data_IF_944107222965
#
_entry.id   IF_944107222965
#
_cell.length_a   1.000
_cell.length_b   1.000
_cell.length_c   1.000
_cell.angle_alpha   90.00
_cell.angle_beta   90.00
_cell.angle_gamma   90.00
#
_symmetry.space_group_name_H-M   'P 1'
#
loop_
_entity.id
_entity.type
_entity.pdbx_description
1 polymer ?
#
# COMPACT_ATOMS: atom_id res chain seq x y z
N UNK A 1 -24.28 27.01 83.84
CA UNK A 1 -24.91 25.39 83.06
C UNK A 1 -24.74 25.64 81.57
N UNK A 2 -23.49 24.85 81.47
CA UNK A 2 -23.47 24.99 79.67
C UNK A 2 -24.33 23.46 78.93
N UNK A 3 -24.42 23.88 78.19
CA UNK A 3 -25.07 22.25 77.36
C UNK A 3 -23.81 21.85 76.76
N UNK A 4 -24.05 20.82 76.68
CA UNK A 4 -23.21 19.69 75.82
C UNK A 4 -24.36 19.17 74.74
N UNK A 5 -23.69 19.55 73.23
CA UNK A 5 -23.73 18.84 72.53
C UNK A 5 -23.70 17.86 71.74
N UNK A 6 -24.23 17.06 71.49
CA UNK A 6 -23.70 15.44 71.22
C UNK A 6 -23.67 15.76 69.47
N UNK A 7 -21.93 15.69 69.27
CA UNK A 7 -22.27 15.43 67.34
C UNK A 7 -22.09 14.28 67.27
N UNK A 8 -23.14 13.38 66.50
CA UNK A 8 -22.60 12.00 66.23
C UNK A 8 -22.26 12.02 64.72
N UNK A 9 -20.87 11.43 64.76
CA UNK A 9 -20.11 11.10 63.67
C UNK A 9 -20.37 10.16 62.52
N UNK A 10 -21.26 10.03 61.67
CA UNK A 10 -21.72 9.02 60.48
C UNK A 10 -20.53 8.31 59.87
N UNK A 11 -19.92 7.13 60.21
CA UNK A 11 -19.01 6.49 59.77
C UNK A 11 -19.60 5.76 58.03
N UNK A 12 -19.47 6.37 57.02
CA UNK A 12 -19.67 6.14 55.90
C UNK A 12 -18.65 5.07 55.79
N UNK A 13 -19.53 3.22 55.40
CA UNK A 13 -18.15 2.14 54.61
C UNK A 13 -18.46 2.01 53.31
N UNK A 14 -17.23 2.78 52.98
CA UNK A 14 -17.53 2.43 50.98
C UNK A 14 -17.43 0.65 51.20
N UNK A 15 -17.81 0.75 50.03
CA UNK A 15 -17.81 -0.88 49.29
C UNK A 15 -16.60 -0.93 48.47
N UNK A 16 -15.50 -2.32 48.85
CA UNK A 16 -14.28 -2.32 48.29
C UNK A 16 -14.54 -2.68 46.40
N UNK A 17 -14.24 -1.89 45.37
CA UNK A 17 -14.72 -2.14 44.11
C UNK A 17 -13.52 -2.89 43.61
N UNK A 18 -14.25 -4.07 43.53
CA UNK A 18 -12.95 -4.90 43.41
C UNK A 18 -12.85 -4.80 41.64
N UNK A 19 -10.98 -4.88 41.35
CA UNK A 19 -10.71 -4.49 39.96
C UNK A 19 -10.32 -5.72 39.37
N UNK A 20 -11.63 -5.58 38.20
CA UNK A 20 -11.43 -7.31 37.20
C UNK A 20 -10.24 -6.52 36.29
N UNK A 21 -9.14 -7.09 36.51
CA UNK A 21 -8.19 -7.23 35.80
C UNK A 21 -8.81 -7.24 34.49
N UNK A 22 -9.51 -6.95 33.54
CA UNK A 22 -9.78 -7.16 31.86
C UNK A 22 -8.52 -7.45 31.38
N UNK A 23 -7.48 -8.83 31.19
CA UNK A 23 -6.81 -8.65 29.87
C UNK A 23 -6.92 -7.92 28.55
N UNK A 24 -5.93 -7.17 28.28
CA UNK A 24 -6.20 -6.38 26.77
C UNK A 24 -5.71 -7.46 26.02
N UNK A 25 -6.88 -8.40 25.27
CA UNK A 25 -7.31 -8.62 24.15
C UNK A 25 -6.98 -7.76 23.01
N UNK A 26 -5.77 -8.43 21.93
CA UNK A 26 -5.73 -7.06 20.98
C UNK A 26 -7.17 -6.29 20.30
N UNK A 27 -6.50 -5.31 20.37
CA UNK A 27 -8.28 -4.01 19.72
C UNK A 27 -8.23 -4.63 18.40
N UNK A 28 -9.53 -4.71 18.05
CA UNK A 28 -10.03 -5.11 16.80
C UNK A 28 -10.14 -3.47 16.54
N UNK A 29 -9.24 -3.03 15.40
CA UNK A 29 -9.31 -1.57 15.13
C UNK A 29 -10.81 -1.80 14.19
N UNK A 30 -11.63 -1.17 14.75
CA UNK A 30 -12.86 -0.64 14.11
C UNK A 30 -12.91 -0.36 12.72
N UNK A 31 -12.70 -1.42 11.51
CA UNK A 31 -13.04 -1.14 10.50
C UNK A 31 -13.70 -0.39 9.87
N UNK A 32 -13.71 1.13 8.98
CA UNK A 32 -14.69 1.34 8.66
C UNK A 32 -15.80 0.51 7.46
N UNK A 33 -16.84 0.53 8.00
CA UNK A 33 -17.91 -0.23 7.32
C UNK A 33 -17.94 0.16 5.39
N UNK A 34 -17.48 -0.71 4.22
CA UNK A 34 -17.69 -0.54 3.14
C UNK A 34 -18.62 0.60 2.75
N UNK A 35 -17.85 1.33 1.93
CA UNK A 35 -18.64 2.50 0.92
C UNK A 35 -19.96 1.49 0.72
N UNK A 36 -21.29 2.45 0.72
CA UNK A 36 -22.77 2.13 0.82
C UNK A 36 -22.59 1.57 -0.87
N UNK A 37 -23.02 0.86 -1.09
CA UNK A 37 -23.26 0.10 -2.48
C UNK A 37 -22.48 -0.55 -3.12
N UNK A 38 -21.53 -0.96 -2.52
CA UNK A 38 -20.37 -1.76 -3.21
C UNK A 38 -20.12 -3.47 -2.37
N UNK A 39 -20.01 -4.42 -3.00
CA UNK A 39 -19.82 -5.68 -2.59
C UNK A 39 -18.58 -6.03 -2.73
N UNK A 40 -17.56 -6.93 -1.86
CA UNK A 40 -16.73 -7.42 -1.37
C UNK A 40 -16.31 -8.48 -2.61
N UNK A 41 -15.60 -8.75 -3.34
CA UNK A 41 -15.47 -10.11 -4.47
C UNK A 41 -14.09 -10.69 -4.33
N UNK A 42 -12.91 -9.81 -3.45
CA UNK A 42 -11.64 -10.93 -3.31
C UNK A 42 -10.85 -9.98 -1.81
N UNK A 43 -10.29 -10.50 -1.49
CA UNK A 43 -9.97 -9.74 -0.06
C UNK A 43 -8.71 -10.65 0.07
N UNK A 44 -7.43 -10.41 0.83
CA UNK A 44 -6.16 -10.99 1.13
C UNK A 44 -6.43 -10.23 3.13
N UNK A 45 -6.82 -10.48 4.08
CA UNK A 45 -6.20 -10.34 5.22
C UNK A 45 -5.40 -10.36 6.17
N UNK A 46 -4.09 -11.00 5.28
CA UNK A 46 -2.99 -11.27 5.63
C UNK A 46 -3.15 -12.50 6.90
N UNK A 47 -3.61 -13.06 7.34
CA UNK A 47 -3.84 -13.92 8.40
C UNK A 47 -2.96 -14.91 8.71
N UNK A 48 -2.13 -15.52 7.85
CA UNK A 48 -1.23 -16.39 7.85
C UNK A 48 -0.34 -16.41 9.37
N UNK A 49 0.50 -17.40 9.40
CA UNK A 49 1.38 -17.81 10.62
C UNK A 49 1.99 -16.50 10.47
N UNK A 50 3.15 -16.28 11.19
CA UNK A 50 3.98 -15.55 11.55
C UNK A 50 5.47 -16.05 10.95
N UNK A 51 5.98 -15.54 10.33
CA UNK A 51 6.99 -15.75 9.51
C UNK A 51 6.41 -16.47 7.92
N UNK A 52 5.50 -16.70 8.08
CA UNK A 52 5.18 -17.65 6.41
C UNK A 52 5.37 -16.94 5.31
N UNK A 53 5.20 -16.96 3.91
CA UNK A 53 4.92 -16.95 2.76
C UNK A 53 3.61 -16.53 3.33
N UNK A 54 3.39 -15.54 1.93
CA UNK A 54 1.84 -14.86 1.21
C UNK A 54 1.50 -15.94 0.31
N UNK A 55 0.20 -15.95 0.84
CA UNK A 55 -0.71 -17.05 -0.08
C UNK A 55 -0.75 -17.11 -1.21
N UNK A 56 -0.03 -17.75 -2.14
CA UNK A 56 0.09 -18.66 -2.95
C UNK A 56 -0.73 -18.54 -4.35
N UNK A 57 -1.78 -18.77 -3.52
CA UNK A 57 -3.65 -18.94 -4.34
C UNK A 57 -4.07 -17.26 -4.71
N UNK A 58 -3.26 -16.56 -4.06
CA UNK A 58 -3.98 -14.33 -4.23
C UNK A 58 -2.52 -14.14 -4.76
N UNK A 59 -0.93 -14.47 -4.33
CA UNK A 59 -0.18 -13.89 -4.72
C UNK A 59 0.98 -14.71 -5.65
N UNK A 60 1.53 -14.12 -6.64
CA UNK A 60 3.15 -14.35 -6.52
C UNK A 60 3.91 -13.16 -7.18
N UNK A 61 5.16 -13.70 -7.35
CA UNK A 61 5.76 -12.97 -6.90
C UNK A 61 6.85 -12.60 -8.42
N UNK A 62 7.22 -11.33 -9.15
CA UNK A 62 8.36 -10.85 -9.60
C UNK A 62 9.49 -10.90 -9.05
N UNK A 63 10.44 -11.35 -9.52
CA UNK A 63 12.11 -11.65 -9.14
C UNK A 63 13.27 -11.00 -10.16
N UNK A 64 14.31 -10.86 -9.58
CA UNK A 64 15.30 -10.22 -10.46
C UNK A 64 15.59 -8.44 -10.31
N UNK A 65 16.04 -7.91 -11.50
CA UNK A 65 16.02 -7.02 -11.54
C UNK A 65 15.18 -6.21 -12.62
N UNK A 66 14.50 -7.68 -13.30
CA UNK A 66 13.92 -6.78 -14.61
C UNK A 66 14.93 -5.84 -15.46
N UNK A 67 14.49 -5.39 -16.62
CA UNK A 67 14.92 -4.56 -17.82
C UNK A 67 15.43 -3.24 -17.34
N UNK A 68 16.49 -2.35 -17.33
CA UNK A 68 16.85 -1.30 -16.41
C UNK A 68 16.86 -1.04 -14.86
N UNK A 69 16.79 -2.11 -14.01
CA UNK A 69 15.85 -2.02 -12.87
C UNK A 69 14.37 -1.44 -13.23
N UNK A 70 13.98 -2.26 -13.44
CA UNK A 70 12.39 -2.24 -13.95
C UNK A 70 11.62 -0.98 -14.19
N UNK A 71 12.68 -0.36 -15.42
CA UNK A 71 12.77 0.95 -16.33
C UNK A 71 12.77 1.91 -15.52
N UNK A 72 13.32 1.75 -14.73
CA UNK A 72 13.02 3.13 -13.39
C UNK A 72 15.14 3.24 -12.90
N UNK A 73 15.65 2.48 -13.20
CA UNK A 73 17.10 2.02 -13.01
C UNK A 73 17.28 2.09 -11.04
N UNK A 74 16.14 1.46 -10.60
CA UNK A 74 15.47 0.48 -9.39
C UNK A 74 17.25 0.00 -9.10
N UNK A 75 17.44 0.23 -7.71
CA UNK A 75 18.69 -0.52 -7.43
C UNK A 75 18.38 -1.69 -6.30
N UNK A 76 17.40 -2.58 -6.17
CA UNK A 76 17.30 -4.11 -5.37
C UNK A 76 17.34 -4.60 -6.15
N UNK A 77 17.41 -5.94 -5.71
CA UNK A 77 16.85 -7.65 -6.47
C UNK A 77 15.77 -7.56 -5.70
N UNK A 78 14.46 -7.82 -6.93
CA UNK A 78 13.07 -8.05 -6.60
C UNK A 78 13.17 -10.06 -5.54
N UNK A 79 12.95 -10.20 -4.36
CA UNK A 79 13.22 -11.67 -4.08
C UNK A 79 12.11 -12.44 -3.65
N UNK A 80 11.35 -13.75 -3.53
CA UNK A 80 10.35 -14.33 -3.01
C UNK A 80 10.78 -15.12 -1.57
N UNK A 81 11.57 -14.50 -0.97
CA UNK A 81 12.41 -14.99 0.51
C UNK A 81 10.98 -14.42 1.38
N UNK A 82 10.99 -15.16 2.82
CA UNK A 82 10.58 -14.63 3.40
C UNK A 82 11.14 -13.43 4.17
N UNK A 83 12.59 -13.70 4.14
CA UNK A 83 13.17 -12.13 4.49
C UNK A 83 12.66 -11.01 3.86
N UNK A 84 11.96 -10.83 2.54
CA UNK A 84 11.74 -9.94 2.12
C UNK A 84 10.09 -9.67 2.12
N UNK A 85 9.47 -10.81 2.04
CA UNK A 85 7.69 -10.93 2.18
C UNK A 85 7.33 -11.76 3.17
N UNK A 86 6.93 -11.62 3.77
CA UNK A 86 6.01 -12.56 4.70
C UNK A 86 4.83 -12.32 5.29
N UNK A 87 3.76 -12.65 6.15
CA UNK A 87 2.78 -12.66 7.34
C UNK A 87 3.39 -12.47 8.23
N UNK A 88 3.17 -11.30 9.42
CA UNK A 88 3.50 -10.98 10.65
C UNK A 88 2.61 -10.50 11.51
N UNK A 89 2.16 -10.50 12.34
CA UNK A 89 0.93 -9.82 13.20
C UNK A 89 0.12 -9.43 12.17
N UNK A 90 -0.75 -10.20 11.54
CA UNK A 90 -1.76 -9.96 10.89
C UNK A 90 -1.55 -9.24 9.81
N UNK A 91 -0.31 -8.77 9.52
CA UNK A 91 0.00 -7.98 8.11
C UNK A 91 0.54 -8.93 6.82
N UNK A 92 0.89 -8.33 5.98
CA UNK A 92 2.28 -8.49 5.00
C UNK A 92 2.88 -7.88 5.11
N UNK A 93 4.42 -8.07 5.28
CA UNK A 93 5.59 -7.53 5.88
C UNK A 93 6.01 -7.46 4.50
N UNK A 94 6.61 -6.61 3.84
CA UNK A 94 7.47 -6.34 2.45
C UNK A 94 8.89 -5.35 3.32
N UNK A 95 9.96 -6.03 2.68
CA UNK A 95 11.41 -5.53 3.45
C UNK A 95 12.15 -5.76 2.92
N UNK A 96 12.42 -3.83 2.66
CA UNK A 96 13.91 -3.86 1.83
C UNK A 96 14.61 -3.69 2.76
N UNK A 97 15.97 -4.88 2.26
CA UNK A 97 17.11 -4.88 3.01
C UNK A 97 18.21 -4.35 2.48
N UNK A 98 19.20 -3.71 3.06
CA UNK A 98 20.37 -3.16 3.12
C UNK A 98 21.39 -4.22 2.39
N UNK A 99 21.85 -5.37 1.74
CA UNK A 99 22.39 -6.95 2.27
C UNK A 99 23.26 -7.20 0.71
N UNK A 100 24.53 -7.56 1.08
CA UNK A 100 25.30 -8.41 -0.15
C UNK A 100 24.24 -9.49 -0.69
N UNK A 101 23.80 -9.37 -2.09
CA UNK A 101 23.03 -10.42 -2.84
C UNK A 101 23.80 -10.49 -4.14
N UNK A 102 24.05 -11.90 -4.08
CA UNK A 102 24.30 -12.25 -5.90
C UNK A 102 22.53 -13.07 -6.29
N UNK A 103 22.43 -12.50 -7.53
CA UNK A 103 21.14 -12.39 -7.92
C UNK A 103 21.12 -13.73 -8.52
N UNK A 104 20.24 -14.88 -8.64
CA UNK A 104 20.66 -16.43 -9.39
C UNK A 104 20.26 -16.42 -10.56
N UNK A 105 19.69 -15.56 -11.07
CA UNK A 105 19.15 -15.12 -12.44
C UNK A 105 20.70 -14.35 -13.18
N UNK A 106 21.10 -14.11 -12.92
CA UNK A 106 22.57 -13.13 -13.87
C UNK A 106 23.58 -13.38 -13.19
N UNK A 107 23.85 -13.66 -11.85
CA UNK A 107 24.96 -13.81 -10.86
C UNK A 107 25.76 -12.47 -10.29
N UNK A 108 24.69 -11.24 -10.46
CA UNK A 108 25.58 -9.78 -10.31
C UNK A 108 24.98 -9.75 -8.89
N UNK A 109 26.32 -8.95 -8.04
CA UNK A 109 26.00 -9.15 -6.75
C UNK A 109 25.38 -7.54 -6.59
N UNK A 110 24.48 -7.60 -6.03
CA UNK A 110 23.38 -5.83 -5.59
C UNK A 110 23.95 -5.85 -3.75
N UNK A 111 23.13 -4.62 -3.78
CA UNK A 111 23.12 -4.14 -2.42
C UNK A 111 21.96 -3.77 -1.90
N UNK A 112 21.03 -3.95 -2.39
CA UNK A 112 19.61 -4.20 -1.88
C UNK A 112 18.62 -5.19 -2.49
N UNK A 113 17.68 -5.94 -1.24
CA UNK A 113 16.80 -6.91 -1.96
C UNK A 113 15.52 -6.92 -1.41
N UNK A 114 14.45 -6.61 -2.09
CA UNK A 114 13.55 -6.82 -1.81
C UNK A 114 12.33 -7.46 -2.25
N UNK A 115 10.83 -7.17 -2.26
CA UNK A 115 9.88 -8.06 -2.58
C UNK A 115 8.80 -6.86 -3.42
N UNK A 116 8.40 -7.69 -4.49
CA UNK A 116 7.31 -7.33 -5.47
C UNK A 116 6.43 -8.41 -6.11
N UNK A 117 5.28 -7.98 -5.19
CA UNK A 117 4.25 -9.40 -5.29
C UNK A 117 2.68 -8.75 -6.09
N UNK A 118 2.94 -9.77 -6.94
CA UNK A 118 1.21 -9.49 -7.89
C UNK A 118 0.14 -10.81 -8.16
N UNK A 119 -0.92 -9.92 -8.45
CA UNK A 119 -2.19 -10.93 -8.42
C UNK A 119 -2.01 -11.59 -9.70
N UNK A 120 -1.16 -11.16 -10.84
CA UNK A 120 -1.57 -11.52 -12.05
C UNK A 120 -1.82 -13.13 -12.23
N UNK A 121 -2.82 -13.61 -12.93
CA UNK A 121 -3.12 -15.11 -13.64
C UNK A 121 -3.94 -15.59 -11.76
N UNK A 122 -3.99 -14.86 -10.83
CA UNK A 122 -4.54 -15.11 -9.97
C UNK A 122 -6.05 -14.32 -9.64
N UNK A 123 -5.98 -13.40 -9.82
CA UNK A 123 -6.84 -12.37 -9.97
C UNK A 123 -6.73 -11.48 -10.79
N UNK A 124 -7.76 -10.66 -11.25
CA UNK A 124 -7.87 -9.34 -11.64
C UNK A 124 -9.66 -8.78 -12.46
N UNK A 125 -9.58 -7.64 -11.64
CA UNK A 125 -11.08 -7.28 -12.58
C UNK A 125 -10.69 -5.59 -12.98
N UNK A 126 -12.14 -5.75 -13.64
CA UNK A 126 -12.48 -4.47 -14.28
C UNK A 126 -13.25 -3.59 -13.23
N UNK A 127 -13.11 -2.30 -13.04
CA UNK A 127 -14.48 -1.34 -12.26
C UNK A 127 -14.07 -1.68 -10.61
N UNK A 128 -14.82 -1.10 -10.05
CA UNK A 128 -14.76 -1.15 -8.38
C UNK A 128 -13.99 -0.37 -7.79
N UNK A 129 -14.31 -0.87 -6.73
CA UNK A 129 -13.12 -0.23 -5.33
C UNK A 129 -12.06 -1.67 -4.99
N UNK A 130 -10.46 -0.81 -5.19
CA UNK A 130 -9.83 -1.61 -4.63
C UNK A 130 -8.97 -0.81 -3.95
N UNK A 131 -9.20 -1.03 -2.55
CA UNK A 131 -8.47 -0.80 -1.19
C UNK A 131 -7.44 -1.54 -0.74
N UNK A 132 -6.33 -0.86 -0.17
CA UNK A 132 -5.43 -1.50 0.86
C UNK A 132 -5.12 -0.55 2.10
N UNK A 133 -5.26 -1.09 3.27
CA UNK A 133 -4.84 -0.46 4.38
C UNK A 133 -2.94 -0.84 4.78
N UNK A 134 -2.43 0.43 4.62
CA UNK A 134 -0.55 0.18 4.25
C UNK A 134 -0.52 1.49 5.10
N UNK A 135 0.17 0.78 6.00
CA UNK A 135 1.53 1.83 6.80
C UNK A 135 3.07 1.62 5.59
N UNK A 136 3.55 2.63 5.54
CA UNK A 136 4.70 3.21 4.07
C UNK A 136 6.06 3.02 4.85
N UNK A 137 7.29 2.26 4.46
CA UNK A 137 8.41 3.06 5.26
C UNK A 137 8.73 4.34 4.90
N UNK A 138 9.60 4.55 5.79
CA UNK A 138 10.04 6.37 4.87
C UNK A 138 11.92 5.94 4.96
N UNK A 139 12.68 7.13 4.86
CA UNK A 139 13.36 7.38 4.21
C UNK A 139 14.24 7.44 2.73
N UNK A 140 14.63 8.25 2.82
CA UNK A 140 15.67 8.55 0.92
C UNK A 140 15.54 7.42 0.43
N UNK A 141 15.45 7.39 -0.80
CA UNK A 141 15.58 6.25 -1.69
C UNK A 141 14.28 5.25 -1.59
N UNK A 142 13.60 5.15 -1.09
CA UNK A 142 11.98 4.28 -0.36
C UNK A 142 11.46 4.69 -1.36
N UNK A 143 10.74 3.75 -2.61
CA UNK A 143 9.82 3.89 -3.20
C UNK A 143 8.43 3.01 -2.69
N UNK A 144 7.66 2.73 -1.83
CA UNK A 144 6.66 1.43 -1.98
C UNK A 144 5.83 2.41 -3.00
N UNK A 145 4.74 0.80 -3.63
CA UNK A 145 3.80 1.18 -4.58
C UNK A 145 2.75 0.24 -3.91
N UNK A 146 1.43 0.49 -4.15
CA UNK A 146 -0.11 -0.05 -4.51
C UNK A 146 -0.27 0.60 -5.58
N UNK A 147 -0.67 -0.47 -6.66
CA UNK A 147 -0.73 0.03 -8.05
C UNK A 147 -1.20 -1.66 -8.79
N UNK A 148 -1.56 -1.06 -10.19
CA UNK A 148 -2.22 -2.08 -10.90
C UNK A 148 -1.86 -2.36 -12.66
N UNK A 149 -1.64 -3.11 -13.19
CA UNK A 149 -1.44 -3.27 -14.47
C UNK A 149 -2.71 -4.03 -14.86
N UNK A 150 -2.96 -3.63 -16.38
CA UNK A 150 -3.33 -4.34 -17.54
C UNK A 150 -3.07 -5.71 -17.40
N UNK A 151 -4.44 -6.74 -17.46
CA UNK A 151 -4.02 -8.18 -17.36
C UNK A 151 -3.43 -8.63 -19.10
N UNK A 152 -3.84 -7.61 -19.89
CA UNK A 152 -3.38 -7.66 -21.24
C UNK A 152 -2.10 -7.74 -21.71
N UNK A 153 -1.06 -6.95 -20.59
CA UNK A 153 0.19 -6.41 -20.59
C UNK A 153 1.36 -7.81 -21.41
N UNK A 154 1.00 -9.02 -21.56
CA UNK A 154 1.52 -10.12 -21.96
C UNK A 154 1.64 -10.06 -23.36
N UNK A 155 0.25 -9.74 -23.74
CA UNK A 155 -0.35 -9.29 -25.58
C UNK A 155 0.50 -8.05 -26.07
N UNK A 156 0.20 -6.83 -25.48
CA UNK A 156 0.31 -5.61 -25.76
C UNK A 156 1.33 -4.63 -25.09
N UNK A 157 2.05 -5.33 -24.04
CA UNK A 157 3.33 -4.54 -23.39
C UNK A 157 2.84 -3.36 -22.61
N UNK A 158 3.39 -2.85 -21.55
CA UNK A 158 3.76 -1.26 -21.18
C UNK A 158 4.03 -0.14 -22.29
N UNK A 159 3.64 0.72 -22.40
CA UNK A 159 1.95 1.56 -21.72
C UNK A 159 0.58 0.85 -22.34
N UNK A 160 0.86 0.26 -23.12
CA UNK A 160 -0.45 -0.05 -23.96
C UNK A 160 -1.39 -0.87 -22.68
N UNK A 161 -0.69 -1.64 -22.49
CA UNK A 161 -1.91 -2.06 -20.80
C UNK A 161 -2.53 -1.55 -20.18
N UNK A 162 -1.94 0.29 -20.22
CA UNK A 162 -2.83 0.74 -18.73
C UNK A 162 -1.63 0.58 -17.30
N UNK A 163 -1.81 1.50 -16.74
CA UNK A 163 -1.41 1.38 -15.64
C UNK A 163 -1.73 2.28 -14.41
N UNK A 164 -2.80 1.72 -12.95
CA UNK A 164 -3.70 2.80 -12.03
C UNK A 164 -2.42 2.50 -11.10
N UNK A 165 -1.57 3.77 -10.18
CA UNK A 165 -1.13 3.64 -9.45
C UNK A 165 -1.87 4.61 -8.54
N UNK A 166 -2.07 3.86 -7.49
CA UNK A 166 -3.52 3.58 -6.47
C UNK A 166 -2.77 4.91 -5.51
N UNK A 167 -1.36 4.27 -4.95
CA UNK A 167 -0.49 4.71 -4.43
C UNK A 167 1.23 4.94 -4.46
N UNK A 168 1.64 5.99 -4.32
CA UNK A 168 2.80 5.98 -4.71
C UNK A 168 4.03 6.97 -3.71
N UNK A 169 4.99 6.72 -3.26
CA UNK A 169 5.65 7.53 -2.11
C UNK A 169 7.26 7.47 -2.71
N UNK A 170 7.69 8.45 -2.47
CA UNK A 170 9.27 8.73 -2.66
C UNK A 170 9.35 9.20 -0.92
N UNK A 171 10.77 8.33 -0.59
CA UNK A 171 11.07 8.92 0.90
C UNK A 171 11.80 10.59 1.28
N UNK A 172 11.98 10.77 0.17
CA UNK A 172 12.37 12.20 0.16
C UNK A 172 11.25 13.31 0.24
N UNK A 173 9.71 12.69 0.05
CA UNK A 173 8.64 13.61 0.21
C UNK A 173 7.54 13.31 1.13
N UNK A 174 7.89 12.92 2.44
CA UNK A 174 7.66 12.32 3.60
C UNK A 174 5.94 12.21 3.37
N UNK A 175 5.24 13.49 3.54
CA UNK A 175 3.96 14.05 3.40
C UNK A 175 3.09 13.98 2.49
N UNK A 176 3.85 13.44 1.59
CA UNK A 176 2.55 13.23 0.53
C UNK A 176 2.89 11.99 -0.37
N UNK A 177 1.73 11.53 -1.04
CA UNK A 177 1.58 10.40 -1.63
C UNK A 177 0.76 10.76 -3.22
N UNK A 178 0.94 10.30 -4.00
CA UNK A 178 0.62 10.47 -5.73
C UNK A 178 -0.24 9.13 -6.12
N UNK A 179 -0.90 9.21 -6.94
CA UNK A 179 -2.11 8.51 -7.67
C UNK A 179 -1.96 9.21 -9.02
N UNK A 180 -1.36 8.16 -9.83
CA UNK A 180 -1.12 8.23 -11.30
C UNK A 180 -2.06 7.17 -12.52
N UNK A 181 -2.06 7.67 -13.24
CA UNK A 181 -2.89 6.64 -14.96
C UNK A 181 -1.54 7.25 -15.43
N UNK A 182 -1.43 5.81 -16.11
CA UNK A 182 -0.09 5.92 -17.17
C UNK A 182 -1.10 4.98 -18.57
N UNK A 183 -0.63 4.88 -19.53
CA UNK A 183 -1.40 4.76 -21.11
C UNK A 183 -0.01 4.61 -21.99
N UNK A 184 -0.83 4.48 -23.31
CA UNK A 184 -0.23 4.87 -24.58
C UNK A 184 -0.36 6.04 -25.17
N UNK A 185 0.34 6.83 -25.69
CA UNK A 185 0.23 8.33 -26.51
C UNK A 185 0.45 7.69 -27.87
N UNK A 186 0.26 8.35 -29.09
CA UNK A 186 0.26 8.67 -30.36
C UNK A 186 1.21 9.72 -30.61
N UNK A 187 1.63 10.50 -29.39
CA UNK A 187 2.55 11.81 -29.84
C UNK A 187 4.07 11.88 -28.52
N UNK A 188 3.61 10.82 -27.72
CA UNK A 188 4.85 10.82 -26.41
C UNK A 188 5.26 9.34 -26.24
N UNK A 189 6.04 9.29 -25.48
CA UNK A 189 6.47 7.81 -24.94
C UNK A 189 5.04 7.42 -24.20
N UNK A 190 4.49 8.10 -23.47
CA UNK A 190 3.61 7.78 -22.76
C UNK A 190 2.52 8.86 -22.15
N UNK A 191 1.37 8.56 -21.85
CA UNK A 191 0.41 9.50 -21.75
C UNK A 191 -0.28 9.19 -20.47
N UNK A 192 0.52 10.41 -19.73
CA UNK A 192 -0.15 10.55 -17.80
C UNK A 192 -0.80 11.61 -17.20
N UNK A 193 -1.52 11.01 -16.44
CA UNK A 193 -2.15 12.10 -15.55
C UNK A 193 -1.90 11.50 -13.81
N UNK A 194 -1.10 12.63 -12.93
CA UNK A 194 -0.89 12.35 -11.85
C UNK A 194 -1.24 13.45 -11.36
N UNK A 195 -1.84 13.12 -9.95
CA UNK A 195 -1.90 13.92 -8.20
C UNK A 195 -1.77 13.95 -6.89
N UNK A 196 -0.62 14.59 -6.81
CA UNK A 196 -0.88 14.60 -5.16
C UNK A 196 -1.48 14.79 -4.40
N UNK A 197 -1.64 13.78 -2.74
CA UNK A 197 -2.24 14.27 -1.98
C UNK A 197 -1.70 14.92 -0.69
N UNK A 198 -1.21 15.53 0.09
CA UNK A 198 -0.28 15.70 1.07
C UNK A 198 -0.84 16.24 1.97
N UNK A 199 -0.21 15.39 3.39
CA UNK A 199 -0.55 16.17 4.81
C UNK A 199 0.14 17.48 4.88
N UNK A 200 -0.37 17.82 5.61
CA UNK A 200 0.55 19.54 6.52
C UNK A 200 1.31 19.03 7.12
N UNK A 201 2.36 20.23 7.09
CA UNK A 201 4.01 20.31 7.42
C UNK A 201 3.70 19.71 8.69
N UNK A 202 4.48 18.46 8.73
CA UNK A 202 5.35 17.63 10.23
C UNK A 202 4.39 16.49 10.21
N UNK A 203 3.54 16.31 9.29
CA UNK A 203 3.21 14.97 9.46
C UNK A 203 3.46 14.26 8.28
N UNK A 204 3.75 12.82 8.15
CA UNK A 204 4.12 11.79 7.49
C UNK A 204 3.11 10.39 7.30
N UNK A 205 3.33 9.92 6.52
CA UNK A 205 2.13 8.38 5.79
C UNK A 205 3.19 7.74 6.71
N UNK A 206 4.35 7.60 6.54
CA UNK A 206 5.02 6.58 7.50
C UNK A 206 5.13 6.26 8.93
N UNK A 207 4.01 7.34 9.83
CA UNK A 207 3.62 7.29 11.16
C UNK A 207 2.49 6.56 11.58
N UNK A 208 1.89 6.09 10.51
CA UNK A 208 0.86 5.30 10.88
C UNK A 208 0.29 4.64 9.67
N UNK A 209 -0.79 3.62 9.73
CA UNK A 209 -1.78 3.03 8.62
C UNK A 209 -2.83 4.38 7.92
N UNK A 210 -2.97 4.18 6.71
CA UNK A 210 -3.94 4.94 5.72
C UNK A 210 -4.38 4.12 5.22
N UNK A 211 -5.35 4.29 4.32
CA UNK A 211 -6.30 3.74 3.87
C UNK A 211 -6.00 4.17 2.34
N UNK A 212 -5.69 3.74 1.29
CA UNK A 212 -5.66 4.24 -0.09
C UNK A 212 -6.53 3.35 -1.05
N UNK A 213 -6.96 4.10 -1.91
CA UNK A 213 -8.18 3.33 -2.60
C UNK A 213 -8.53 4.27 -3.90
N UNK A 214 -8.93 3.29 -5.05
CA UNK A 214 -9.14 4.09 -6.29
C UNK A 214 -11.03 3.49 -6.10
N UNK A 215 -11.58 4.03 -6.65
CA UNK A 215 -13.34 3.87 -7.47
C UNK A 215 -13.22 3.91 -8.83
N UNK A 216 -13.51 3.13 -9.56
CA UNK A 216 -13.17 2.84 -11.43
C UNK A 216 -14.44 2.45 -11.37
N UNK A 217 -14.34 3.11 -12.54
CA UNK A 217 -16.22 3.41 -13.12
C UNK A 217 -15.78 3.21 -14.69
N UNK A 218 -16.58 3.05 -15.31
CA UNK A 218 -16.20 3.17 -17.24
C UNK A 218 -16.05 4.63 -17.28
N UNK A 219 -15.08 4.69 -17.74
CA UNK A 219 -14.63 6.42 -18.24
C UNK A 219 -14.25 7.18 -16.84
N UNK A 220 -13.90 6.60 -15.42
CA UNK A 220 -13.82 7.25 -14.75
C UNK A 220 -13.12 6.51 -13.49
N UNK A 221 -11.93 7.00 -12.83
CA UNK A 221 -10.96 6.95 -11.47
C UNK A 221 -10.80 8.33 -10.54
N UNK A 222 -11.28 7.39 -9.53
CA UNK A 222 -11.45 8.65 -8.83
C UNK A 222 -10.28 8.07 -7.18
N UNK A 223 -9.04 8.82 -7.07
CA UNK A 223 -8.34 8.41 -5.97
C UNK A 223 -8.61 9.01 -4.19
N UNK A 224 -8.34 8.17 -3.52
CA UNK A 224 -9.02 8.15 -2.13
C UNK A 224 -7.25 7.92 -1.42
N UNK A 225 -7.31 8.71 0.05
CA UNK A 225 -6.61 8.85 1.01
C UNK A 225 -7.40 8.52 2.33
N UNK A 226 -7.65 7.85 3.05
CA UNK A 226 -8.41 7.46 4.01
C UNK A 226 -10.25 8.12 3.40
N UNK A 227 -10.60 8.70 3.86
CA UNK A 227 -12.11 8.96 3.39
C UNK A 227 -12.13 10.56 2.71
N UNK A 228 -11.08 11.29 2.38
CA UNK A 228 -10.29 12.69 1.27
C UNK A 228 -10.53 12.03 -0.09
N UNK A 229 -11.24 12.31 -0.73
CA UNK A 229 -11.51 12.61 -2.28
C UNK A 229 -10.30 13.13 -2.79
N UNK A 230 -8.84 12.83 -3.36
CA UNK A 230 -8.41 14.10 -3.67
C UNK A 230 -8.10 14.70 -5.13
N UNK A 231 -8.49 13.34 -6.19
CA UNK A 231 -8.33 13.45 -7.56
C UNK A 231 -9.60 12.53 -8.13
N UNK A 232 -10.13 13.25 -9.39
CA UNK A 232 -10.34 12.23 -10.24
C UNK A 232 -10.41 12.03 -11.57
N UNK A 233 -10.16 11.65 -12.36
CA UNK A 233 -9.38 11.23 -13.69
C UNK A 233 -10.74 10.83 -15.04
N UNK A 234 -10.71 11.18 -16.23
CA UNK A 234 -11.99 10.73 -16.74
C UNK A 234 -11.08 11.08 -18.39
N UNK A 235 -12.12 9.97 -18.62
CA UNK A 235 -11.83 9.80 -19.99
C UNK A 235 -11.97 11.09 -21.22
N UNK A 236 -12.71 11.90 -20.71
CA UNK A 236 -13.37 12.89 -21.52
C UNK A 236 -12.33 14.08 -21.24
N UNK A 237 -11.12 14.18 -20.51
CA UNK A 237 -10.16 15.12 -19.88
C UNK A 237 -8.87 14.13 -19.91
N UNK A 238 -8.81 13.27 -20.95
CA UNK A 238 -7.17 12.40 -21.08
C UNK A 238 -6.76 13.54 -21.80
N UNK A 239 -5.25 12.71 -21.66
CA UNK A 239 -4.35 14.26 -22.40
C UNK A 239 -4.46 14.11 -24.02
N UNK A 240 -4.61 15.05 -25.00
CA UNK A 240 -4.12 14.62 -26.06
C UNK A 240 -3.67 14.12 -26.80
N UNK A 241 -4.07 13.25 -27.89
CA UNK A 241 -3.13 11.72 -28.40
C UNK A 241 -3.08 10.55 -27.27
N UNK A 242 -3.20 10.64 -26.14
CA UNK A 242 -3.42 9.52 -25.19
C UNK A 242 -4.36 8.64 -25.67
N UNK A 243 -4.35 7.19 -25.49
CA UNK A 243 -5.29 6.21 -25.47
C UNK A 243 -5.75 6.27 -24.00
N UNK A 244 -7.11 5.70 -23.94
CA UNK A 244 -7.78 5.49 -22.33
C UNK A 244 -8.02 3.94 -22.78
N UNK A 245 -6.96 3.37 -21.47
CA UNK A 245 -6.87 1.88 -21.65
C UNK A 245 -7.69 1.72 -20.40
N UNK A 246 -8.02 2.12 -19.40
CA UNK A 246 -8.37 1.93 -18.52
C UNK A 246 -10.02 1.32 -18.46
N UNK A 247 -10.11 -0.12 -19.37
CA UNK A 247 -11.60 -0.67 -19.84
C UNK A 247 -11.80 -2.15 -19.47
N UNK A 248 -10.61 -2.40 -19.68
CA UNK A 248 -10.52 -3.95 -18.91
C UNK A 248 -9.92 -4.27 -17.44
N UNK A 249 -9.87 -5.67 -17.57
CA UNK A 249 -9.44 -6.13 -16.18
C UNK A 249 -7.56 -5.62 -15.82
N UNK A 250 -7.39 -5.32 -14.58
CA UNK A 250 -6.49 -5.02 -14.18
C UNK A 250 -6.13 -5.87 -13.09
N UNK A 251 -4.99 -6.62 -12.60
CA UNK A 251 -4.50 -7.27 -11.25
C UNK A 251 -3.63 -6.39 -10.86
N UNK A 252 -3.35 -6.38 -9.03
CA UNK A 252 -3.10 -6.04 -8.34
C UNK A 252 -1.22 -6.40 -8.08
N UNK A 253 -0.90 -5.13 -7.91
CA UNK A 253 0.78 -5.10 -7.40
C UNK A 253 1.02 -4.53 -5.95
N UNK A 254 2.11 -5.08 -5.59
CA UNK A 254 3.03 -4.57 -4.01
C UNK A 254 3.92 -4.72 -4.02
N UNK A 255 4.61 -3.31 -3.50
CA UNK A 255 6.55 -3.68 -3.68
C UNK A 255 7.11 -2.39 -3.09
N UNK A 256 7.97 -2.34 -2.56
CA UNK A 256 9.03 -1.22 -2.35
C UNK A 256 10.13 -1.12 -2.84
N UNK A 257 10.36 -0.29 -3.61
CA UNK A 257 11.53 0.03 -4.53
C UNK A 257 12.61 0.61 -3.64
N UNK A 258 13.69 0.24 -3.66
CA UNK A 258 14.83 1.15 -3.71
C UNK A 258 15.75 1.96 -4.41
N UNK A 259 15.76 3.32 -4.14
CA UNK A 259 16.55 3.95 -5.44
C UNK A 259 15.61 4.38 -6.43
N UNK A 260 16.35 4.11 -7.67
CA UNK A 260 15.58 4.84 -9.17
C UNK A 260 15.67 6.44 -9.63
N UNK A 261 15.34 6.28 -10.54
CA UNK A 261 15.30 7.76 -11.30
C UNK A 261 14.25 8.94 -10.68
N UNK A 262 13.31 8.55 -9.62
CA UNK A 262 12.20 9.15 -9.29
C UNK A 262 12.48 9.79 -7.62
N UNK A 263 12.78 8.77 -6.75
CA UNK A 263 13.08 9.00 -5.45
C UNK A 263 15.12 9.05 -5.33
N UNK A 264 15.37 8.77 -5.84
CA UNK A 264 16.93 9.07 -5.83
C UNK A 264 17.39 8.25 -5.16
N UNK A 265 19.00 7.81 -5.34
CA UNK A 265 19.66 6.55 -4.22
C UNK A 265 19.47 7.14 -2.89
N UNK A 266 19.42 5.84 -1.72
CA UNK A 266 19.07 5.86 -0.71
C UNK A 266 20.56 6.76 -0.17
N UNK A 267 20.60 7.61 0.62
CA UNK A 267 21.60 8.06 1.55
C UNK A 267 21.98 7.78 3.23
N UNK A 268 23.00 8.67 3.72
CA UNK A 268 23.41 7.98 5.03
C UNK A 268 22.56 8.37 5.99
N UNK A 269 21.31 8.98 5.75
CA UNK A 269 19.84 9.09 6.51
C UNK A 269 18.91 8.13 6.76
N UNK A 270 19.63 6.91 4.87
CA UNK A 270 18.27 5.84 5.43
C UNK A 270 18.73 4.95 6.19
N UNK A 271 17.88 4.30 7.08
CA UNK A 271 17.80 3.75 7.75
C UNK A 271 17.32 2.12 7.52
N UNK A 272 18.46 1.05 7.02
CA UNK A 272 17.78 -0.44 6.84
C UNK A 272 17.76 -1.22 8.09
N UNK A 273 16.70 -2.35 8.07
CA UNK A 273 16.05 -2.42 7.06
C UNK A 273 14.66 -1.83 7.45
N UNK A 274 13.83 -1.20 6.06
CA UNK A 274 12.60 -0.88 6.14
C UNK A 274 11.45 -1.49 5.54
N UNK A 275 10.63 -0.76 6.19
CA UNK A 275 9.03 -2.25 5.89
C UNK A 275 7.96 -1.52 5.25
N UNK A 276 7.65 -2.00 4.33
CA UNK A 276 5.73 -1.41 4.19
C UNK A 276 5.28 -2.43 4.63
N UNK A 277 4.25 -2.06 5.52
CA UNK A 277 2.76 -3.35 6.49
C UNK A 277 1.61 -3.27 5.64
N UNK A 278 1.24 -3.89 5.28
CA UNK A 278 0.24 -4.02 4.31
C UNK A 278 -1.06 -5.00 5.73
N UNK A 279 -1.95 -4.31 5.97
CA UNK A 279 -3.58 -5.25 7.21
C UNK A 279 -4.25 -5.57 6.30
N UNK A 280 -4.85 -5.32 5.16
CA UNK A 280 -5.24 -6.00 4.21
C UNK A 280 -5.55 -5.19 2.76
N UNK A 281 -5.72 -6.08 1.53
CA UNK A 281 -6.62 -5.44 0.18
C UNK A 281 -7.51 -6.31 0.20
N UNK A 282 -8.45 -5.46 -0.10
CA UNK A 282 -9.92 -5.73 -0.49
C UNK A 282 -10.18 -4.96 -1.97
N UNK A 283 -11.09 -5.61 -2.59
CA UNK A 283 -11.69 -5.58 -3.49
C UNK A 283 -13.33 -5.80 -4.10
N UNK A 284 -14.31 -4.81 -4.31
CA UNK A 284 -15.38 -4.35 -4.55
C UNK A 284 -15.87 -4.42 -5.76
N UNK A 285 -17.05 -4.87 -5.92
CA UNK A 285 -17.87 -4.20 -6.98
C UNK A 285 -19.26 -3.37 -6.98
N UNK A 286 -19.62 -2.72 -7.53
CA UNK A 286 -20.31 -1.88 -7.44
C UNK A 286 -21.82 -2.71 -7.35
N UNK A 287 -22.79 -2.73 -6.61
CA UNK A 287 -23.83 -3.17 -6.24
C UNK A 287 -24.93 -2.85 -7.92
#
# INVERSE_FOLDING_TARGET
MPKLTLTATLIATLPAAALLLLSCGGGATLQPPPATGFKLVWSDEFNGADGSSPDASKWTFDTGVGGNGWGNNELETYTNRTKNAQTQGGNLVITAVKETYADPSDGVIRNYTSARLKTQGLFSQAYGRFEARIKIPAGQGMWPAFWMLGNNITSVGWPKCGEIDIMENIGKEPSTVHGSLHSSSTVAKTSDATAPFSFPAGQNFAADFHLYAVEWELGTVRFYVDSNLYATFTQSHWPAGGTWTFDHPFFILLNVAVGGDWPGSPDNSTVFPQQMLVDYVRVYTKR
#
